data_IF_807287033046
#
_entry.id   IF_807287033046
#
_cell.length_a   1.000
_cell.length_b   1.000
_cell.length_c   1.000
_cell.angle_alpha   90.00
_cell.angle_beta   90.00
_cell.angle_gamma   90.00
#
_symmetry.space_group_name_H-M   'P 1'
#
loop_
_entity.id
_entity.type
_entity.pdbx_description
1 polymer ?
#
# COMPACT_ATOMS: atom_id res chain seq x y z
N UNK A 1 -11.40 25.34 8.96
CA UNK A 1 -12.16 25.78 7.33
C UNK A 1 -11.92 24.72 6.85
N UNK A 2 -12.78 24.69 5.68
CA UNK A 2 -13.21 23.29 4.75
C UNK A 2 -11.42 22.55 4.05
N UNK A 3 -11.08 21.98 4.29
CA UNK A 3 -9.85 20.87 4.31
C UNK A 3 -9.94 19.67 3.51
N UNK A 4 -8.78 19.42 2.38
CA UNK A 4 -8.70 18.57 1.88
C UNK A 4 -7.50 18.00 2.33
N UNK A 5 -6.90 16.78 2.43
CA UNK A 5 -6.26 16.16 3.45
C UNK A 5 -5.44 15.58 2.01
N UNK A 6 -4.28 16.15 1.52
CA UNK A 6 -3.06 15.85 0.50
C UNK A 6 -2.71 13.81 1.02
N UNK A 7 -2.88 12.94 0.53
CA UNK A 7 -2.06 11.77 0.76
C UNK A 7 -1.33 11.47 -0.59
N UNK A 8 0.11 11.48 -0.51
CA UNK A 8 0.93 11.06 -1.83
C UNK A 8 0.94 9.21 -1.27
N UNK A 9 0.47 8.57 -1.71
CA UNK A 9 1.09 7.35 -1.88
C UNK A 9 2.59 6.82 -2.58
N UNK A 10 3.42 6.21 -1.98
CA UNK A 10 4.52 5.67 -2.91
C UNK A 10 4.43 4.13 -2.96
N UNK A 11 3.98 3.17 -3.99
CA UNK A 11 4.74 1.85 -3.58
C UNK A 11 5.87 1.67 -3.88
N UNK A 12 6.40 1.40 -2.90
CA UNK A 12 7.99 1.19 -2.56
C UNK A 12 8.15 -0.15 -2.73
N UNK A 13 9.02 -0.20 -3.80
CA UNK A 13 9.65 -1.72 -4.45
C UNK A 13 10.67 -1.71 -4.48
N UNK A 14 11.38 -0.90 -4.45
CA UNK A 14 12.63 -0.51 -4.66
C UNK A 14 13.28 -0.89 -6.16
N UNK A 15 14.85 -1.02 -6.27
CA UNK A 15 14.94 -0.66 -7.49
C UNK A 15 14.87 -1.72 -8.35
N UNK A 16 14.53 -0.91 -10.02
CA UNK A 16 13.67 -1.64 -10.83
C UNK A 16 14.84 -1.48 -12.64
N UNK A 17 15.58 -2.57 -12.65
CA UNK A 17 15.49 -2.85 -14.15
C UNK A 17 15.16 -3.74 -14.88
N UNK A 18 14.95 -2.61 -15.90
CA UNK A 18 14.17 -3.71 -17.30
C UNK A 18 14.89 -3.46 -18.56
N UNK A 19 15.44 -5.07 -18.94
CA UNK A 19 15.91 -4.96 -20.01
C UNK A 19 15.37 -4.60 -21.42
N UNK A 20 15.96 -4.43 -22.40
CA UNK A 20 15.69 -4.13 -23.73
C UNK A 20 14.75 -5.45 -24.15
N UNK A 21 15.12 -6.40 -23.89
CA UNK A 21 14.25 -7.79 -24.24
C UNK A 21 13.08 -7.75 -23.57
N UNK A 22 13.19 -7.21 -21.88
CA UNK A 22 11.96 -7.39 -21.09
C UNK A 22 10.89 -6.22 -21.61
N UNK A 23 11.59 -5.27 -21.97
CA UNK A 23 10.21 -3.68 -22.72
C UNK A 23 9.49 -4.10 -23.80
N UNK A 24 10.55 -5.12 -24.82
CA UNK A 24 9.55 -5.80 -25.86
C UNK A 24 9.00 -7.21 -25.47
N UNK A 25 9.12 -7.72 -24.91
CA UNK A 25 8.36 -8.72 -24.36
C UNK A 25 7.02 -8.38 -23.33
N UNK A 26 7.45 -7.10 -22.87
CA UNK A 26 5.88 -6.11 -22.36
C UNK A 26 5.04 -5.60 -23.05
N UNK A 27 5.82 -5.41 -24.55
CA UNK A 27 5.10 -4.55 -26.14
C UNK A 27 4.28 -5.98 -26.25
N UNK A 28 4.71 -7.07 -26.35
CA UNK A 28 4.35 -8.43 -27.05
C UNK A 28 2.91 -8.86 -25.97
N UNK A 29 3.19 -9.08 -25.08
CA UNK A 29 2.48 -8.97 -23.75
C UNK A 29 0.93 -7.74 -23.92
N UNK A 30 1.02 -6.82 -24.02
CA UNK A 30 0.36 -5.72 -23.98
C UNK A 30 -0.44 -6.05 -25.21
N UNK A 31 0.22 -5.54 -26.42
CA UNK A 31 -0.24 -5.34 -27.58
C UNK A 31 -0.32 -6.90 -28.86
N UNK A 32 -0.15 -7.41 -28.65
CA UNK A 32 0.19 -8.94 -29.24
C UNK A 32 1.13 -8.30 -30.33
N UNK A 33 2.17 -7.42 -30.10
CA UNK A 33 3.45 -7.31 -31.14
C UNK A 33 4.44 -7.71 -30.56
N UNK A 34 5.62 -8.50 -31.86
CA UNK A 34 6.47 -8.95 -32.21
C UNK A 34 7.52 -8.25 -32.82
N UNK A 35 8.57 -7.80 -32.23
CA UNK A 35 9.80 -7.04 -33.01
C UNK A 35 10.73 -7.73 -31.96
N UNK A 36 12.18 -7.77 -32.86
CA UNK A 36 13.30 -7.99 -32.46
C UNK A 36 13.88 -6.92 -32.11
N UNK A 37 14.44 -7.34 -30.61
CA UNK A 37 14.89 -6.39 -29.72
C UNK A 37 15.93 -5.46 -29.95
N UNK A 38 15.84 -4.00 -30.55
CA UNK A 38 16.83 -3.31 -31.00
C UNK A 38 16.31 -1.63 -29.98
N UNK A 39 17.41 -0.70 -29.88
CA UNK A 39 17.62 0.70 -29.59
C UNK A 39 16.43 1.60 -30.69
N UNK A 40 17.30 1.14 -31.56
CA UNK A 40 16.76 1.70 -32.92
C UNK A 40 14.68 1.29 -33.44
N UNK A 41 14.48 0.23 -32.99
CA UNK A 41 13.11 -0.08 -33.28
C UNK A 41 12.24 0.67 -32.12
N UNK A 42 12.75 0.71 -30.91
CA UNK A 42 12.86 1.31 -29.43
C UNK A 42 12.31 3.31 -29.93
N UNK A 43 13.34 3.44 -30.41
CA UNK A 43 12.85 4.58 -30.75
C UNK A 43 11.79 4.97 -31.86
N UNK A 44 11.66 4.30 -32.79
CA UNK A 44 10.61 4.00 -34.15
C UNK A 44 9.36 4.05 -33.48
N UNK A 45 9.08 3.32 -32.11
CA UNK A 45 7.83 2.98 -32.00
C UNK A 45 7.50 4.28 -30.64
N UNK A 46 8.41 4.77 -30.00
CA UNK A 46 8.29 5.88 -29.22
C UNK A 46 7.90 7.41 -30.23
N UNK A 47 8.30 7.14 -31.66
CA UNK A 47 8.03 7.93 -32.65
C UNK A 47 6.66 7.83 -33.02
N UNK A 48 6.06 6.70 -32.85
CA UNK A 48 5.61 6.51 -33.63
C UNK A 48 5.29 6.15 -35.29
N UNK A 49 6.55 5.90 -35.34
CA UNK A 49 7.14 5.94 -37.01
C UNK A 49 6.63 4.35 -37.51
N UNK A 50 6.33 3.45 -37.08
CA UNK A 50 6.08 2.15 -37.29
C UNK A 50 4.92 1.93 -37.13
N UNK A 51 4.79 1.47 -38.24
CA UNK A 51 2.52 1.32 -38.27
C UNK A 51 2.12 -0.02 -37.83
N UNK A 52 1.28 0.07 -36.46
CA UNK A 52 0.81 -0.71 -35.43
C UNK A 52 -0.58 -0.82 -35.95
N UNK A 53 -0.94 -1.22 -36.60
CA UNK A 53 -2.55 -0.61 -36.98
C UNK A 53 -3.60 -0.18 -35.65
N UNK A 54 -3.03 1.53 -36.28
CA UNK A 54 -3.96 2.13 -35.02
C UNK A 54 -3.74 2.36 -33.78
N UNK A 55 -2.43 1.27 -33.53
CA UNK A 55 -1.84 1.31 -31.56
C UNK A 55 -0.81 2.29 -31.35
N UNK A 56 -0.30 3.25 -32.80
CA UNK A 56 0.77 3.66 -32.52
C UNK A 56 1.43 4.31 -31.66
N UNK A 57 -0.33 5.53 -31.10
CA UNK A 57 -0.06 6.26 -29.26
C UNK A 57 -0.02 5.45 -28.59
N UNK A 58 -0.71 4.47 -28.35
CA UNK A 58 -0.65 3.80 -27.24
C UNK A 58 0.41 2.86 -27.08
N UNK A 59 0.75 2.83 -28.08
CA UNK A 59 2.29 2.05 -28.43
C UNK A 59 3.64 2.92 -27.55
N UNK A 60 3.32 4.32 -28.32
CA UNK A 60 4.29 5.55 -28.20
C UNK A 60 4.38 5.31 -26.47
N UNK A 61 2.79 5.86 -25.50
CA UNK A 61 2.60 6.29 -24.68
C UNK A 61 3.37 5.15 -23.12
N UNK A 62 3.20 3.79 -23.67
CA UNK A 62 3.90 2.71 -22.98
C UNK A 62 5.28 2.83 -23.18
N UNK A 63 5.75 2.98 -23.88
CA UNK A 63 7.09 3.00 -24.21
C UNK A 63 7.80 4.51 -23.64
N UNK A 64 6.92 5.61 -23.48
CA UNK A 64 7.49 6.81 -23.20
C UNK A 64 9.04 6.61 -22.51
N UNK A 65 9.58 7.68 -22.74
CA UNK A 65 11.02 7.54 -22.51
C UNK A 65 11.18 7.79 -20.49
N UNK A 66 10.33 9.08 -20.07
CA UNK A 66 10.01 8.88 -18.71
C UNK A 66 9.68 7.55 -17.97
N UNK A 67 8.55 6.80 -18.67
CA UNK A 67 8.20 5.98 -17.86
C UNK A 67 9.08 4.51 -17.86
N UNK A 68 10.12 4.76 -19.04
CA UNK A 68 11.31 3.55 -19.25
C UNK A 68 12.92 4.32 -18.25
N UNK A 69 12.67 5.63 -17.82
CA UNK A 69 13.54 5.78 -16.90
C UNK A 69 13.80 5.39 -15.40
N UNK A 70 14.49 4.17 -15.03
CA UNK A 70 14.22 3.75 -14.08
C UNK A 70 15.57 4.05 -12.79
N UNK A 71 14.95 4.22 -11.45
CA UNK A 71 16.24 3.97 -10.52
C UNK A 71 16.67 2.75 -10.54
N UNK A 72 17.27 1.74 -11.53
CA UNK A 72 17.82 0.48 -11.36
C UNK A 72 18.83 0.15 -10.56
N UNK A 73 19.39 1.10 -9.52
CA UNK A 73 20.09 0.44 -8.42
C UNK A 73 19.85 1.24 -7.34
N UNK A 74 20.59 0.75 -6.02
CA UNK A 74 19.96 1.38 -4.53
C UNK A 74 21.10 2.48 -4.83
N UNK A 75 21.54 3.07 -5.17
CA UNK A 75 22.87 4.27 -5.34
C UNK A 75 21.92 5.14 -5.80
N UNK A 76 21.38 5.01 -6.88
CA UNK A 76 20.28 5.89 -7.70
C UNK A 76 19.27 6.14 -7.46
N UNK A 77 18.60 5.11 -6.42
CA UNK A 77 17.17 5.55 -5.67
C UNK A 77 17.37 6.21 -4.54
N UNK A 78 18.63 6.03 -3.72
CA UNK A 78 19.09 6.34 -2.30
C UNK A 78 19.59 7.92 -2.76
N UNK A 79 20.05 8.62 -4.11
CA UNK A 79 20.49 9.45 -4.35
C UNK A 79 19.03 10.47 -4.39
N UNK A 80 18.13 9.53 -4.82
CA UNK A 80 16.96 10.46 -5.09
C UNK A 80 15.93 10.37 -3.55
N UNK A 81 15.93 9.64 -3.14
CA UNK A 81 15.32 9.79 -1.69
C UNK A 81 15.77 11.20 -0.90
N UNK A 82 17.60 10.82 -0.96
CA UNK A 82 17.94 12.08 -0.02
C UNK A 82 17.93 13.44 -0.66
N UNK A 83 16.98 13.78 -1.90
CA UNK A 83 16.85 14.84 -2.38
C UNK A 83 15.49 15.32 -2.48
N UNK A 84 14.61 14.15 -2.32
CA UNK A 84 13.16 14.64 -2.30
C UNK A 84 12.78 14.48 -0.74
N UNK A 85 13.48 14.18 0.26
CA UNK A 85 13.10 13.83 1.44
C UNK A 85 14.19 15.38 2.51
N UNK A 86 15.12 16.06 1.55
CA UNK A 86 15.47 17.23 1.95
C UNK A 86 14.62 18.80 2.24
N UNK A 87 15.15 18.87 3.48
CA UNK A 87 14.46 20.08 3.94
C UNK A 87 13.58 21.16 3.03
N UNK A 88 14.74 21.65 2.09
CA UNK A 88 15.05 22.23 0.68
C UNK A 88 13.66 21.86 -0.22
N UNK A 89 13.70 20.39 -0.63
CA UNK A 89 12.70 20.34 -1.80
C UNK A 89 11.11 19.86 -0.99
N UNK A 90 11.33 19.61 0.30
CA UNK A 90 9.79 20.05 1.41
C UNK A 90 9.22 20.55 1.48
N UNK A 91 9.75 21.89 1.63
CA UNK A 91 9.85 23.51 2.16
C UNK A 91 9.42 23.98 0.55
N UNK A 92 9.77 23.42 -0.55
CA UNK A 92 9.75 24.19 -1.88
C UNK A 92 8.30 23.90 -2.25
N UNK A 93 7.66 22.74 -1.47
CA UNK A 93 6.31 22.52 -2.08
C UNK A 93 5.37 22.37 -0.80
N UNK A 94 4.92 23.33 -0.38
CA UNK A 94 4.13 23.75 0.90
C UNK A 94 2.59 23.35 0.74
N UNK A 95 1.88 22.87 2.33
CA UNK A 95 0.25 23.19 2.53
C UNK A 95 -0.02 24.83 2.67
N UNK A 96 -1.47 24.90 2.86
CA UNK A 96 -1.69 25.91 3.00
C UNK A 96 -1.28 26.50 4.54
N UNK A 97 -1.09 25.54 5.34
CA UNK A 97 -0.09 26.04 6.67
C UNK A 97 1.24 26.41 6.75
N UNK A 98 1.93 25.96 5.46
CA UNK A 98 3.33 26.48 5.31
C UNK A 98 3.84 25.11 5.89
N UNK A 99 3.50 23.82 5.49
CA UNK A 99 4.48 22.96 6.49
C UNK A 99 4.52 22.39 4.73
N UNK A 100 5.53 21.51 4.94
CA UNK A 100 6.11 20.81 3.65
C UNK A 100 5.87 19.29 3.43
N UNK A 101 6.52 18.79 2.21
CA UNK A 101 5.92 17.73 1.93
C UNK A 101 5.64 16.44 2.94
N UNK A 102 4.91 15.46 2.43
CA UNK A 102 4.69 14.71 3.17
C UNK A 102 4.57 13.05 2.55
N UNK A 103 5.30 11.92 2.78
CA UNK A 103 4.99 10.92 1.90
C UNK A 103 4.88 9.53 2.76
N UNK A 104 4.46 9.43 1.78
CA UNK A 104 3.75 7.55 2.80
C UNK A 104 3.96 6.63 1.91
N UNK A 105 4.80 5.43 2.25
CA UNK A 105 5.64 5.07 2.26
C UNK A 105 5.29 3.31 2.06
N UNK A 106 4.66 2.48 1.13
CA UNK A 106 3.93 1.45 1.20
C UNK A 106 5.19 0.50 0.30
N UNK A 107 5.27 0.02 1.53
CA UNK A 107 6.59 -0.71 1.31
C UNK A 107 6.20 -2.42 1.03
N UNK A 108 6.72 -3.00 0.42
CA UNK A 108 5.96 -4.09 -0.37
C UNK A 108 7.38 -5.78 -0.02
N UNK A 109 6.77 -6.85 0.16
CA UNK A 109 7.19 -7.81 0.47
C UNK A 109 7.54 -8.36 -1.12
N UNK A 110 8.30 -8.46 -2.00
CA UNK A 110 8.32 -9.39 -2.98
C UNK A 110 9.01 -11.06 -2.75
N UNK A 111 7.83 -11.76 -1.96
CA UNK A 111 8.38 -13.28 -1.83
C UNK A 111 7.45 -14.47 -2.66
N UNK A 112 8.09 -15.43 -2.88
CA UNK A 112 7.14 -16.37 -3.48
C UNK A 112 7.51 -16.78 -4.82
N UNK A 113 7.81 -15.55 -5.44
CA UNK A 113 7.90 -15.51 -6.80
C UNK A 113 8.75 -16.42 -7.75
N UNK A 114 8.60 -16.83 -8.62
CA UNK A 114 10.05 -17.50 -9.25
C UNK A 114 10.19 -16.62 -10.47
N UNK A 115 9.70 -16.04 -11.42
CA UNK A 115 10.23 -15.10 -12.52
C UNK A 115 10.07 -13.67 -12.23
N UNK A 116 11.12 -12.98 -12.32
CA UNK A 116 11.49 -11.63 -12.51
C UNK A 116 12.15 -11.10 -13.26
N UNK A 117 11.28 -10.88 -14.53
CA UNK A 117 11.62 -10.66 -15.76
C UNK A 117 12.38 -9.00 -15.76
N UNK A 118 11.92 -7.92 -14.65
CA UNK A 118 12.25 -6.52 -14.35
C UNK A 118 13.33 -6.62 -13.13
N UNK A 119 14.18 -7.35 -12.88
CA UNK A 119 14.87 -8.14 -11.69
C UNK A 119 14.54 -6.55 -10.65
N UNK A 120 13.61 -6.72 -10.02
CA UNK A 120 13.34 -6.46 -8.98
C UNK A 120 13.90 -6.76 -7.64
N UNK A 121 13.92 -6.62 -6.42
CA UNK A 121 14.68 -6.78 -5.21
C UNK A 121 13.43 -7.96 -4.84
N UNK A 122 13.68 -9.20 -4.89
CA UNK A 122 12.85 -10.54 -4.12
C UNK A 122 13.50 -10.75 -2.57
N UNK A 123 12.72 -10.78 -2.00
CA UNK A 123 12.72 -11.55 -0.30
C UNK A 123 11.95 -10.95 0.44
N UNK A 124 12.25 -10.95 2.07
CA UNK A 124 11.25 -10.39 2.75
C UNK A 124 12.18 -8.83 3.82
N UNK A 125 11.55 -8.18 3.47
CA UNK A 125 11.07 -6.83 4.50
C UNK A 125 12.67 -5.78 4.04
N UNK A 126 13.21 -6.46 2.93
CA UNK A 126 14.56 -5.57 2.22
C UNK A 126 13.97 -3.89 1.78
N UNK A 127 13.03 -4.34 1.30
CA UNK A 127 12.57 -2.59 1.00
C UNK A 127 12.06 -2.13 2.43
N UNK A 128 11.34 -2.44 3.13
CA UNK A 128 10.90 -2.30 4.68
C UNK A 128 11.73 -1.66 5.59
N UNK A 129 13.18 -2.41 5.71
CA UNK A 129 14.17 -2.43 6.73
C UNK A 129 15.10 -1.11 5.90
N UNK A 130 15.19 -0.51 4.50
CA UNK A 130 15.89 0.45 3.70
C UNK A 130 15.03 1.51 4.17
N UNK A 131 13.65 1.50 3.85
CA UNK A 131 12.63 2.68 4.32
C UNK A 131 13.12 3.21 5.40
N UNK A 132 12.86 1.91 6.21
CA UNK A 132 12.84 2.31 7.79
C UNK A 132 14.04 2.92 8.56
N UNK A 133 15.72 2.48 7.54
CA UNK A 133 16.60 3.13 7.94
C UNK A 133 16.55 4.78 7.44
N UNK A 134 16.20 5.02 6.06
CA UNK A 134 16.46 6.04 5.62
C UNK A 134 16.08 7.20 5.92
N UNK A 135 14.44 6.70 6.23
CA UNK A 135 13.72 7.52 7.31
C UNK A 135 14.01 8.14 8.55
N UNK A 136 14.19 7.06 9.27
CA UNK A 136 15.51 7.31 10.52
C UNK A 136 16.66 8.50 10.42
N UNK A 137 17.85 8.33 9.28
CA UNK A 137 18.55 8.78 9.25
C UNK A 137 18.17 10.64 8.56
N UNK A 138 17.17 10.77 8.27
CA UNK A 138 16.47 11.93 7.26
C UNK A 138 15.85 12.48 8.27
N UNK A 139 15.67 12.44 9.67
CA UNK A 139 15.06 12.46 10.79
C UNK A 139 13.29 13.12 10.00
N UNK A 140 12.39 12.02 9.28
CA UNK A 140 11.40 11.89 8.52
C UNK A 140 9.81 11.44 9.41
N UNK A 141 10.20 12.32 10.37
CA UNK A 141 9.14 11.39 11.15
C UNK A 141 7.25 11.67 10.84
N UNK A 142 7.52 12.66 10.10
CA UNK A 142 6.13 13.29 9.74
C UNK A 142 5.60 11.91 8.52
N UNK A 143 6.48 11.69 7.84
CA UNK A 143 6.54 10.21 7.08
C UNK A 143 5.55 9.14 7.45
N UNK A 144 4.73 7.91 6.74
CA UNK A 144 4.19 7.11 7.21
C UNK A 144 5.07 6.03 6.31
N UNK A 145 5.31 5.01 6.99
CA UNK A 145 5.55 3.33 6.73
C UNK A 145 4.36 2.60 6.80
N UNK A 146 3.77 1.77 5.40
CA UNK A 146 2.87 1.30 5.42
C UNK A 146 2.90 -0.04 4.56
N UNK A 147 1.75 -0.74 4.54
CA UNK A 147 2.04 -2.17 3.78
C UNK A 147 1.07 -2.11 2.58
N UNK A 148 2.19 -2.75 1.60
CA UNK A 148 1.62 -3.05 0.36
C UNK A 148 2.26 -4.47 -0.14
N UNK A 149 0.88 -4.96 -0.79
CA UNK A 149 1.39 -6.38 -0.91
C UNK A 149 0.79 -6.70 -2.28
N UNK A 150 1.77 -7.65 -3.02
CA UNK A 150 1.70 -8.46 -4.29
C UNK A 150 1.07 -9.59 -4.15
N UNK A 151 -0.30 -10.29 -4.26
CA UNK A 151 -0.29 -11.58 -4.36
C UNK A 151 -0.24 -12.11 -5.44
N UNK A 152 0.13 -13.42 -5.19
CA UNK A 152 1.43 -14.28 -5.97
C UNK A 152 0.65 -14.71 -7.26
N UNK A 153 0.56 -14.05 -8.34
CA UNK A 153 -0.59 -14.73 -9.27
C UNK A 153 0.46 -16.27 -10.27
N UNK A 154 -0.66 -17.59 -10.52
CA UNK A 154 -0.71 -18.22 -11.00
C UNK A 154 0.87 -18.65 -12.22
N UNK A 155 0.99 -17.65 -12.78
CA UNK A 155 2.42 -17.49 -13.66
C UNK A 155 3.63 -17.73 -12.46
N UNK A 156 3.62 -17.07 -11.26
CA UNK A 156 4.85 -17.10 -9.99
C UNK A 156 5.54 -15.84 -11.00
N UNK A 157 4.75 -14.61 -11.47
CA UNK A 157 6.05 -13.43 -12.11
C UNK A 157 5.33 -12.70 -11.06
N UNK A 158 6.27 -12.07 -10.87
CA UNK A 158 6.43 -10.65 -10.27
C UNK A 158 5.97 -9.05 -10.71
N UNK A 159 5.82 -9.76 -12.20
CA UNK A 159 5.64 -8.52 -12.72
C UNK A 159 3.92 -8.74 -13.21
N UNK A 160 3.27 -9.88 -12.95
CA UNK A 160 1.62 -9.80 -13.26
C UNK A 160 0.41 -9.64 -12.39
N UNK A 161 -0.33 -9.22 -12.44
CA UNK A 161 -1.23 -9.05 -11.61
C UNK A 161 -2.26 -10.64 -10.90
N UNK A 162 -1.95 -10.15 -9.36
CA UNK A 162 -2.78 -12.16 -9.25
C UNK A 162 -4.64 -12.01 -9.38
N UNK A 163 -5.53 -12.88 -9.49
CA UNK A 163 -7.00 -12.35 -9.62
C UNK A 163 -7.37 -13.01 -8.21
N UNK A 164 -6.48 -13.24 -7.38
CA UNK A 164 -7.10 -13.58 -5.59
C UNK A 164 -5.84 -13.30 -4.68
N UNK A 165 -6.55 -13.06 -4.21
CA UNK A 165 -5.90 -12.63 -2.59
C UNK A 165 -5.00 -13.76 -2.33
N UNK A 166 -5.57 -14.63 -2.08
CA UNK A 166 -4.69 -16.06 -1.66
C UNK A 166 -4.50 -17.08 -2.63
N UNK A 167 -4.72 -16.98 -4.06
CA UNK A 167 -4.95 -17.67 -4.97
C UNK A 167 -3.31 -19.09 -5.06
N UNK A 168 -2.30 -18.62 -4.80
CA UNK A 168 -1.33 -19.65 -4.70
C UNK A 168 -0.74 -20.09 -3.72
N UNK A 169 0.09 -18.85 -2.89
CA UNK A 169 0.61 -19.11 -2.22
C UNK A 169 0.57 -18.18 -0.64
N UNK A 170 0.04 -18.18 0.25
CA UNK A 170 -0.56 -17.12 1.07
C UNK A 170 0.24 -16.91 1.71
N UNK A 171 1.74 -16.37 1.22
CA UNK A 171 2.86 -15.50 2.23
C UNK A 171 2.39 -14.52 3.08
N UNK A 172 1.51 -13.99 2.62
CA UNK A 172 1.22 -12.86 3.49
C UNK A 172 1.33 -12.99 5.09
N UNK A 173 0.80 -14.20 5.60
CA UNK A 173 0.38 -14.32 6.58
C UNK A 173 1.85 -14.70 7.36
N UNK A 174 3.01 -15.64 6.35
CA UNK A 174 4.43 -15.19 6.69
C UNK A 174 5.19 -13.67 6.74
N UNK A 175 4.92 -13.17 6.01
CA UNK A 175 5.41 -11.63 6.02
C UNK A 175 4.69 -11.28 6.88
N UNK A 176 3.54 -10.52 7.56
CA UNK A 176 3.04 -10.04 8.48
C UNK A 176 3.62 -11.02 10.25
N UNK A 177 3.69 -12.40 9.82
CA UNK A 177 4.57 -12.74 10.86
C UNK A 177 5.54 -12.62 11.61
N UNK A 178 6.67 -12.09 10.82
CA UNK A 178 7.77 -11.63 10.52
C UNK A 178 7.77 -10.20 11.06
N UNK A 179 7.20 -9.01 10.30
CA UNK A 179 7.01 -7.97 10.67
C UNK A 179 6.81 -7.95 12.01
N UNK A 180 6.15 -8.32 12.79
CA UNK A 180 5.17 -8.37 14.42
C UNK A 180 6.47 -8.94 15.37
N UNK A 181 7.29 -10.04 14.41
CA UNK A 181 8.33 -10.84 16.15
C UNK A 181 9.35 -10.13 15.95
N UNK A 182 10.00 -9.89 14.48
CA UNK A 182 11.49 -9.24 13.96
C UNK A 182 11.31 -7.93 14.15
N UNK A 183 10.23 -6.79 13.83
CA UNK A 183 10.30 -5.64 14.06
C UNK A 183 9.19 -4.81 14.91
N UNK A 184 8.50 -6.04 14.88
CA UNK A 184 7.63 -4.99 16.53
C UNK A 184 6.80 -3.88 15.62
N UNK A 185 6.45 -4.26 14.26
CA UNK A 185 5.37 -3.76 13.59
C UNK A 185 4.62 -4.41 12.86
N UNK A 186 3.03 -3.63 12.62
CA UNK A 186 1.76 -3.92 12.11
C UNK A 186 1.06 -3.22 11.43
N UNK A 187 0.91 -3.32 10.29
CA UNK A 187 -0.05 -2.21 9.67
C UNK A 187 -1.31 -1.91 10.04
N UNK A 188 -1.54 -0.56 10.12
CA UNK A 188 -3.18 0.16 9.90
C UNK A 188 -3.20 0.74 8.55
N UNK A 189 -2.45 0.35 7.49
CA UNK A 189 -2.90 1.45 6.71
C UNK A 189 -2.84 0.19 5.17
N UNK A 190 -2.92 -0.23 4.52
CA UNK A 190 -2.69 -0.74 3.28
C UNK A 190 -3.07 -0.16 1.97
N UNK A 191 -2.32 -0.40 1.07
CA UNK A 191 -2.60 -0.35 -0.63
C UNK A 191 -2.41 -1.98 -1.09
N UNK A 192 -3.22 -2.28 -2.21
CA UNK A 192 -2.83 -3.00 -3.16
C UNK A 192 -2.09 -2.97 -4.28
N UNK A 193 -1.28 -3.83 -4.65
CA UNK A 193 -0.46 -4.38 -5.72
C UNK A 193 -1.32 -4.15 -6.77
N UNK A 194 -0.79 -3.40 -7.69
CA UNK A 194 -2.02 -3.47 -9.24
C UNK A 194 -3.34 -2.92 -9.01
N UNK A 195 -3.13 -2.42 -7.83
CA UNK A 195 -4.76 -1.73 -7.47
C UNK A 195 -5.71 -3.03 -7.11
N UNK A 196 -5.13 -4.47 -6.94
CA UNK A 196 -5.94 -5.41 -7.14
C UNK A 196 -6.16 -6.04 -5.77
N UNK A 197 -7.59 -5.58 -5.50
CA UNK A 197 -8.51 -5.47 -4.49
C UNK A 197 -9.48 -6.99 -5.41
N UNK A 198 -10.04 -8.02 -4.38
CA UNK A 198 -10.53 -8.95 -4.72
C UNK A 198 -11.83 -9.34 -3.57
N UNK A 199 -12.76 -10.17 -3.97
CA UNK A 199 -13.86 -10.78 -2.78
C UNK A 199 -13.03 -11.30 -1.38
N UNK A 200 -11.91 -11.87 -1.82
CA UNK A 200 -10.93 -12.49 -0.69
C UNK A 200 -10.37 -11.77 -0.11
N UNK A 201 -9.95 -10.62 -0.37
CA UNK A 201 -9.73 -9.55 0.14
C UNK A 201 -10.24 -8.99 1.74
N UNK A 202 -11.60 -9.54 1.55
CA UNK A 202 -12.27 -9.08 3.13
C UNK A 202 -11.74 -9.95 4.01
N UNK A 203 -11.31 -11.06 3.99
CA UNK A 203 -10.82 -12.19 5.02
C UNK A 203 -9.58 -11.98 5.80
N UNK A 204 -8.52 -10.95 5.03
CA UNK A 204 -7.42 -10.37 6.13
C UNK A 204 -8.15 -8.80 6.17
N UNK A 205 -8.41 -7.95 5.15
CA UNK A 205 -7.98 -6.52 5.83
C UNK A 205 -9.40 -6.19 6.84
N UNK A 206 -10.57 -6.84 6.66
CA UNK A 206 -11.60 -6.69 7.42
C UNK A 206 -11.22 -7.35 9.12
N UNK A 207 -10.23 -8.25 8.76
CA UNK A 207 -10.34 -8.68 10.18
C UNK A 207 -8.97 -7.88 11.03
N UNK A 208 -7.80 -7.19 10.58
CA UNK A 208 -6.65 -6.70 10.84
C UNK A 208 -6.53 -5.18 10.53
N UNK A 209 -7.04 -4.43 9.15
CA UNK A 209 -6.17 -3.58 8.60
C UNK A 209 -7.83 -2.28 8.06
N UNK A 210 -7.83 -1.32 9.02
CA UNK A 210 -8.85 -0.21 9.16
C UNK A 210 -9.01 0.80 8.17
N UNK A 211 -7.81 1.09 7.46
CA UNK A 211 -7.69 1.86 6.32
C UNK A 211 -7.24 1.19 4.96
N UNK A 212 -7.89 1.70 3.76
CA UNK A 212 -7.47 0.70 2.42
C UNK A 212 -7.70 1.82 1.76
N UNK A 213 -6.33 2.42 1.08
CA UNK A 213 -6.04 3.23 -0.18
C UNK A 213 -6.13 2.60 -1.64
N UNK A 214 -7.04 1.44 -2.15
CA UNK A 214 -7.13 1.23 -3.08
C UNK A 214 -7.88 1.69 -3.78
N UNK A 215 -9.09 1.89 -3.93
CA UNK A 215 -10.35 2.88 -4.65
C UNK A 215 -9.23 3.34 -5.95
N UNK A 216 -9.30 2.81 -6.89
CA UNK A 216 -8.74 3.40 -8.36
C UNK A 216 -10.04 3.93 -9.44
N UNK A 217 -11.27 4.07 -9.15
CA UNK A 217 -12.32 4.62 -10.02
C UNK A 217 -11.82 5.93 -10.87
N UNK A 218 -12.20 5.52 -11.85
CA UNK A 218 -11.77 6.71 -12.93
C UNK A 218 -13.29 6.95 -13.61
N UNK A 219 -13.49 8.12 -14.39
CA UNK A 219 -14.67 8.26 -15.16
C UNK A 219 -14.58 7.57 -16.48
N UNK A 220 -13.90 7.58 -17.61
CA UNK A 220 -13.55 6.77 -18.25
C UNK A 220 -12.78 6.25 -18.64
N UNK A 221 -13.00 4.74 -17.84
CA UNK A 221 -12.37 3.55 -17.30
C UNK A 221 -12.42 2.20 -18.42
N UNK A 222 -12.26 2.72 -19.78
CA UNK A 222 -12.43 2.09 -21.34
C UNK A 222 -10.87 2.18 -21.51
N UNK A 223 -9.78 0.72 -21.46
CA UNK A 223 -8.78 0.36 -21.61
C UNK A 223 -8.81 -0.57 -22.91
N UNK A 224 -8.40 0.03 -23.89
CA UNK A 224 -8.24 -0.98 -25.48
C UNK A 224 -7.03 -2.00 -24.98
N UNK A 225 -6.08 -1.95 -24.01
CA UNK A 225 -5.11 -2.51 -23.96
C UNK A 225 -5.23 -3.80 -22.72
N UNK A 226 -4.96 -4.98 -23.32
CA UNK A 226 -5.17 -6.05 -23.29
C UNK A 226 -4.81 -6.55 -21.82
N UNK A 227 -3.64 -5.60 -20.95
CA UNK A 227 -3.89 -5.68 -19.49
C UNK A 227 -4.48 -5.22 -18.69
N UNK A 228 -5.14 -3.88 -19.39
CA UNK A 228 -6.23 -3.10 -18.38
C UNK A 228 -7.51 -3.79 -18.29
N UNK A 229 -7.87 -3.81 -20.06
CA UNK A 229 -8.97 -4.56 -20.22
C UNK A 229 -10.05 -4.78 -19.26
N UNK A 230 -11.48 -4.59 -18.57
CA UNK A 230 -12.12 -5.36 -18.14
C UNK A 230 -11.73 -5.88 -16.43
N UNK A 231 -10.75 -4.49 -15.91
CA UNK A 231 -10.59 -4.60 -14.46
C UNK A 231 -9.67 -5.48 -14.06
N UNK A 232 -8.36 -5.80 -15.08
CA UNK A 232 -7.23 -7.00 -14.42
C UNK A 232 -6.24 -6.18 -13.58
N UNK A 233 -6.28 -4.98 -13.63
CA UNK A 233 -5.03 -3.91 -12.87
C UNK A 233 -6.16 -3.46 -11.72
N UNK A 234 -7.07 -4.61 -11.30
CA UNK A 234 -7.90 -4.25 -10.18
C UNK A 234 -9.44 -3.25 -10.69
N UNK A 235 -10.91 -4.08 -10.58
CA UNK A 235 -12.00 -3.92 -11.36
C UNK A 235 -12.74 -2.47 -9.88
N UNK A 236 -12.63 -1.21 -10.54
CA UNK A 236 -12.72 0.03 -9.91
C UNK A 236 -14.05 0.73 -10.79
N UNK A 237 -14.70 -0.18 -11.30
CA UNK A 237 -15.26 0.63 -12.67
C UNK A 237 -17.25 1.24 -12.08
N UNK A 238 -17.25 0.40 -10.99
CA UNK A 238 -18.55 0.93 -9.88
C UNK A 238 -18.29 1.69 -8.73
N UNK A 239 -16.91 1.47 -8.46
CA UNK A 239 -16.61 2.27 -7.29
C UNK A 239 -16.92 4.08 -7.33
N UNK A 240 -17.23 4.61 -6.03
CA UNK A 240 -17.40 5.76 -6.17
C UNK A 240 -16.41 6.68 -6.47
N UNK A 241 -16.65 7.92 -7.42
CA UNK A 241 -15.69 8.95 -7.78
C UNK A 241 -15.54 9.81 -7.32
N UNK A 242 -15.79 9.87 -6.15
CA UNK A 242 -15.95 10.93 -4.51
C UNK A 242 -14.55 10.53 -4.20
N UNK A 243 -14.29 11.87 -3.77
CA UNK A 243 -12.98 12.17 -2.75
C UNK A 243 -13.16 11.15 -1.56
N UNK A 244 -14.15 11.15 -0.86
CA UNK A 244 -15.12 10.26 0.37
C UNK A 244 -14.65 8.95 0.40
N UNK A 245 -13.79 8.80 1.68
CA UNK A 245 -13.73 7.28 1.85
C UNK A 245 -14.98 6.74 1.95
N UNK A 246 -14.77 5.52 1.99
CA UNK A 246 -16.39 4.60 2.00
C UNK A 246 -16.10 3.01 2.87
N UNK A 247 -17.50 2.66 3.60
CA UNK A 247 -17.03 1.27 3.64
C UNK A 247 -17.91 0.35 3.09
N UNK A 248 -16.87 -0.63 2.70
CA UNK A 248 -17.20 -1.40 1.34
C UNK A 248 -18.20 -2.77 1.67
N UNK A 249 -19.24 -2.73 0.30
CA UNK A 249 -19.85 -3.80 0.87
C UNK A 249 -19.29 -5.01 1.13
N UNK A 250 -19.90 -6.40 2.11
CA UNK A 250 -19.14 -7.60 2.44
C UNK A 250 -19.46 -8.08 0.65
N UNK A 251 -20.52 -8.30 0.04
CA UNK A 251 -20.79 -9.04 -1.04
C UNK A 251 -20.33 -8.27 -2.32
N UNK A 252 -19.67 -6.79 -2.26
CA UNK A 252 -19.02 -6.54 -3.18
C UNK A 252 -18.09 -5.16 -2.51
N UNK A 253 -16.98 -4.86 -2.84
CA UNK A 253 -15.73 -3.68 -2.19
C UNK A 253 -15.91 -2.96 -2.95
N UNK A 254 -16.53 -2.47 -4.73
CA UNK A 254 -17.10 -1.39 -5.01
C UNK A 254 -18.30 -0.91 -4.64
N UNK A 255 -18.59 -1.28 -3.63
CA UNK A 255 -20.38 -0.47 -3.42
C UNK A 255 -19.96 -0.18 -1.77
N UNK A 256 -20.72 1.21 -1.69
CA UNK A 256 -20.88 1.30 -0.19
C UNK A 256 -21.27 0.40 0.60
N UNK A 257 -21.22 -0.04 1.63
CA UNK A 257 -22.00 -0.87 2.72
C UNK A 257 -21.70 -0.82 4.00
N UNK A 258 -21.47 -1.85 4.89
CA UNK A 258 -21.18 -2.13 6.15
C UNK A 258 -20.39 -2.94 6.50
N UNK A 259 -19.02 -3.07 5.86
CA UNK A 259 -17.60 -3.44 6.77
C UNK A 259 -16.91 -2.68 7.74
N UNK A 260 -16.33 -3.03 7.96
CA UNK A 260 -15.45 -2.58 8.77
C UNK A 260 -14.55 -1.09 8.72
N UNK A 261 -13.69 -1.74 7.67
CA UNK A 261 -12.74 -1.22 6.96
C UNK A 261 -13.09 0.34 6.05
N UNK A 262 -12.15 1.19 6.09
CA UNK A 262 -12.26 2.23 5.15
C UNK A 262 -11.48 2.11 3.86
N UNK A 263 -12.53 2.63 2.76
CA UNK A 263 -11.90 2.58 1.63
C UNK A 263 -11.47 4.04 0.53
N UNK A 264 -10.19 4.71 0.67
CA UNK A 264 -10.44 5.82 0.21
C UNK A 264 -9.90 5.81 -0.98
N UNK A 265 -10.33 6.87 -2.51
CA UNK A 265 -10.01 6.58 -3.83
C UNK A 265 -8.41 7.01 -3.79
N UNK A 266 -7.64 6.51 -5.16
CA UNK A 266 -6.40 6.72 -4.69
C UNK A 266 -6.10 6.65 -6.30
N UNK A 267 -5.51 7.91 -7.34
CA UNK A 267 -5.56 8.14 -8.88
C UNK A 267 -4.06 8.10 -8.64
N UNK A 268 -3.63 7.04 -9.70
CA UNK A 268 -2.12 7.20 -10.30
C UNK A 268 -1.59 8.92 -10.62
N UNK A 269 0.39 8.94 -10.79
CA UNK A 269 0.64 10.14 -11.08
C UNK A 269 1.90 9.30 -11.56
N UNK A 270 2.16 10.28 -12.67
CA UNK A 270 3.54 9.78 -13.64
C UNK A 270 3.41 7.95 -14.12
N UNK A 271 2.21 8.10 -14.62
CA UNK A 271 2.03 6.53 -15.08
C UNK A 271 1.61 6.25 -16.70
N UNK A 272 0.64 5.67 -16.74
CA UNK A 272 0.01 5.48 -18.43
C UNK A 272 -1.92 5.73 -18.21
N UNK A 273 -2.06 5.55 -16.80
CA UNK A 273 -3.51 5.13 -16.79
C UNK A 273 -4.31 5.81 -15.75
N UNK A 274 -5.06 5.81 -15.67
CA UNK A 274 -6.33 6.50 -14.29
C UNK A 274 -5.19 7.85 -13.67
N UNK A 275 -4.52 8.37 -14.40
CA UNK A 275 -3.70 9.69 -14.25
C UNK A 275 -4.46 10.26 -13.41
N UNK A 276 -4.30 11.35 -12.35
CA UNK A 276 -5.11 12.21 -11.47
C UNK A 276 -4.45 13.86 -12.58
N UNK A 277 -5.80 14.69 -12.41
CA UNK A 277 -5.79 15.62 -13.71
C UNK A 277 -6.60 16.91 -12.36
N UNK A 278 -6.53 17.92 -13.17
CA UNK A 278 -6.78 19.31 -13.21
C UNK A 278 -8.12 19.18 -12.35
N UNK A 279 -9.42 18.70 -12.79
CA UNK A 279 -10.50 18.34 -12.32
C UNK A 279 -10.65 17.05 -11.50
N UNK A 280 -9.58 16.74 -11.05
CA UNK A 280 -9.77 15.53 -9.77
C UNK A 280 -9.35 16.56 -8.64
N UNK A 281 -8.72 17.13 -8.94
CA UNK A 281 -8.24 18.00 -7.45
C UNK A 281 -9.44 19.21 -7.14
N UNK A 282 -9.66 20.01 -8.14
CA UNK A 282 -10.87 20.95 -7.99
C UNK A 282 -12.32 19.97 -7.81
N UNK A 283 -12.59 18.85 -8.21
CA UNK A 283 -13.32 17.96 -7.58
C UNK A 283 -13.07 17.94 -5.71
N UNK A 284 -12.24 17.59 -5.89
CA UNK A 284 -11.74 17.38 -3.62
C UNK A 284 -12.18 19.04 -3.15
N UNK A 285 -11.59 19.86 -3.85
CA UNK A 285 -12.11 21.09 -3.33
C UNK A 285 -13.12 21.62 -3.20
N UNK A 286 -14.19 21.27 -4.14
CA UNK A 286 -15.55 21.46 -4.36
C UNK A 286 -15.59 20.71 -3.02
N UNK A 287 -15.91 19.46 -3.20
CA UNK A 287 -16.25 18.55 -1.52
C UNK A 287 -15.99 19.19 -0.32
N UNK A 288 -14.91 19.44 -0.40
CA UNK A 288 -14.54 19.92 1.14
C UNK A 288 -15.26 21.33 1.52
N UNK A 289 -15.53 22.14 0.36
CA UNK A 289 -16.16 23.52 0.64
C UNK A 289 -17.58 22.89 0.80
N UNK A 290 -18.27 21.79 0.43
CA UNK A 290 -19.64 21.59 0.62
C UNK A 290 -19.69 20.73 1.96
N UNK A 291 -18.47 20.87 2.45
CA UNK A 291 -18.58 20.23 3.94
C UNK A 291 -18.42 18.62 4.16
N UNK A 292 -18.06 17.97 3.08
CA UNK A 292 -17.40 16.56 3.00
C UNK A 292 -16.22 16.20 3.04
N UNK A 293 -15.99 15.38 4.04
CA UNK A 293 -14.76 14.57 3.92
C UNK A 293 -13.99 14.35 2.51
N UNK A 294 -12.71 14.66 2.57
CA UNK A 294 -11.87 14.75 1.07
C UNK A 294 -10.52 14.88 2.02
N UNK A 295 -10.80 13.12 1.06
CA UNK A 295 -8.72 12.69 0.72
C UNK A 295 -8.94 12.67 -0.31
N UNK A 296 -7.75 13.51 -1.26
CA UNK A 296 -7.26 13.44 -1.85
C UNK A 296 -5.92 12.63 -2.37
N UNK A 297 -6.15 11.36 -2.91
CA UNK A 297 -4.93 10.89 -2.58
C UNK A 297 -4.64 10.30 -3.90
N UNK A 298 -3.10 10.16 -3.86
CA UNK A 298 -2.07 9.29 -4.86
C UNK A 298 -1.58 8.67 -4.66
N UNK A 299 -0.70 7.79 -6.40
CA UNK A 299 0.16 7.14 -5.81
C UNK A 299 1.16 7.06 -7.35
N UNK A 300 2.13 6.73 -6.73
CA UNK A 300 3.69 6.89 -7.98
C UNK A 300 4.64 5.46 -7.08
N UNK A 301 5.71 5.34 -7.70
CA UNK A 301 6.53 4.01 -7.46
C UNK A 301 8.03 4.97 -7.70
N UNK A 302 8.54 4.24 -6.22
CA UNK A 302 9.87 4.55 -5.74
C UNK A 302 11.20 4.41 -6.94
N UNK A 303 11.06 3.30 -7.74
CA UNK A 303 11.50 3.01 -8.96
C UNK A 303 11.69 4.45 -10.09
N UNK A 304 11.05 5.06 -9.76
CA UNK A 304 11.27 5.88 -10.93
C UNK A 304 11.23 7.69 -10.17
N UNK A 305 12.07 8.63 -10.84
CA UNK A 305 11.54 9.93 -10.02
C UNK A 305 10.70 10.82 -9.36
N UNK A 306 10.17 10.17 -8.31
CA UNK A 306 9.02 11.04 -7.66
C UNK A 306 9.51 12.21 -7.51
N UNK A 307 10.57 12.92 -7.77
CA UNK A 307 10.29 14.30 -7.34
C UNK A 307 9.58 15.33 -8.65
N UNK A 308 9.57 14.57 -9.52
CA UNK A 308 8.50 15.41 -10.50
C UNK A 308 7.45 15.40 -11.18
N UNK A 309 6.58 14.54 -9.91
CA UNK A 309 5.67 13.98 -9.57
C UNK A 309 4.96 15.21 -8.34
N UNK A 310 5.73 14.81 -7.53
CA UNK A 310 5.12 15.99 -6.45
C UNK A 310 5.67 17.27 -6.98
N UNK A 311 6.09 17.92 -7.83
CA UNK A 311 6.17 19.31 -8.43
C UNK A 311 4.94 19.83 -8.80
N UNK A 312 4.66 18.42 -10.13
CA UNK A 312 3.13 18.38 -10.77
C UNK A 312 1.69 18.74 -10.04
N UNK A 313 1.81 17.70 -8.74
CA UNK A 313 1.02 17.55 -7.65
C UNK A 313 0.78 19.44 -7.53
N UNK A 314 1.89 19.47 -7.18
CA UNK A 314 1.77 20.93 -6.16
C UNK A 314 1.16 21.81 -7.10
N UNK A 315 1.62 22.08 -8.65
CA UNK A 315 1.11 23.20 -9.28
C UNK A 315 -0.45 22.74 -9.63
N UNK A 316 -1.10 21.89 -9.61
CA UNK A 316 -2.20 21.33 -9.58
C UNK A 316 -3.20 21.97 -8.66
N UNK A 317 -2.26 21.83 -7.06
CA UNK A 317 -3.13 22.06 -5.78
C UNK A 317 -2.86 23.63 -5.46
N UNK A 318 -2.05 24.38 -6.15
CA UNK A 318 -1.92 25.60 -5.90
C UNK A 318 -2.95 26.35 -6.89
N UNK A 319 -3.05 25.97 -8.24
CA UNK A 319 -4.30 26.27 -9.10
C UNK A 319 -5.35 26.06 -8.38
N UNK A 320 -5.87 24.69 -7.85
CA UNK A 320 -6.87 24.63 -7.35
C UNK A 320 -7.49 25.50 -5.79
N UNK A 321 -5.96 25.87 -5.15
CA UNK A 321 -6.18 26.39 -4.12
C UNK A 321 -6.34 28.40 -3.91
N UNK A 322 -5.99 28.57 -5.54
CA UNK A 322 -6.35 30.21 -6.31
C UNK A 322 -7.38 30.19 -6.52
N UNK A 323 -8.13 29.04 -6.62
CA UNK A 323 -9.98 28.95 -7.41
C UNK A 323 -10.75 29.14 -6.11
N UNK A 324 -10.32 28.33 -4.97
CA UNK A 324 -10.98 27.97 -3.92
C UNK A 324 -10.36 28.70 -2.79
N UNK A 325 -10.37 29.97 -2.00
CA UNK A 325 -9.78 30.65 -1.21
C UNK A 325 -10.07 30.13 0.18
N UNK A 326 -11.36 29.59 0.28
CA UNK A 326 -11.89 29.30 1.22
C UNK A 326 -11.63 27.77 1.93
N UNK A 327 -10.86 27.18 1.51
CA UNK A 327 -10.52 25.55 1.29
C UNK A 327 -8.97 25.80 1.72
N UNK A 328 -8.66 24.82 2.72
CA UNK A 328 -7.35 24.46 2.90
C UNK A 328 -7.07 23.21 2.05
N UNK A 329 -5.63 23.20 1.73
CA UNK A 329 -5.25 21.63 1.84
C UNK A 329 -4.31 21.08 2.55
N UNK A 330 -3.91 19.91 3.18
CA UNK A 330 -2.57 19.66 3.88
C UNK A 330 -2.38 18.36 3.63
N UNK A 331 -0.87 18.28 3.08
CA UNK A 331 -0.54 17.41 3.20
C UNK A 331 -0.39 16.45 4.41
N UNK A 332 -0.18 14.82 4.19
CA UNK A 332 -1.05 14.26 5.43
C UNK A 332 -0.38 12.85 5.47
N UNK A 333 0.13 12.40 6.41
CA UNK A 333 -0.06 10.86 6.93
C UNK A 333 -1.13 10.56 6.16
N UNK A 334 -1.04 8.89 5.83
CA UNK A 334 -2.29 8.69 5.68
C UNK A 334 -3.39 7.79 6.53
N UNK A 335 -2.67 7.58 7.38
CA UNK A 335 -3.56 7.21 8.63
C UNK A 335 -3.99 8.74 9.63
N UNK A 336 -3.71 9.95 9.48
CA UNK A 336 -3.35 11.05 9.81
C UNK A 336 -5.11 12.11 9.07
N UNK A 337 -4.79 11.48 7.50
CA UNK A 337 -5.67 12.23 6.94
C UNK A 337 -6.99 11.50 7.18
N UNK A 338 -7.09 9.92 7.29
CA UNK A 338 -8.29 9.03 7.63
C UNK A 338 -8.65 9.80 8.43
N UNK A 339 -8.30 9.70 9.33
CA UNK A 339 -8.79 10.38 10.90
C UNK A 339 -9.56 11.82 11.40
N UNK A 340 -8.74 12.63 10.27
CA UNK A 340 -9.01 13.81 10.17
C UNK A 340 -10.26 14.28 9.78
N UNK A 341 -10.40 13.43 8.44
CA UNK A 341 -10.99 13.45 7.01
C UNK A 341 -12.89 12.76 7.54
N UNK A 342 -12.73 11.93 8.31
CA UNK A 342 -13.76 10.94 8.26
C UNK A 342 -14.16 11.77 10.02
N UNK A 343 -13.31 12.78 11.01
CA UNK A 343 -13.71 13.27 11.92
C UNK A 343 -13.92 11.79 13.41
N UNK A 344 -13.05 10.80 12.90
CA UNK A 344 -13.01 9.89 13.64
C UNK A 344 -12.49 10.24 15.52
N UNK A 345 -13.18 10.33 16.71
CA UNK A 345 -12.97 10.25 18.01
C UNK A 345 -11.42 9.72 18.66
N UNK A 346 -10.85 10.63 18.50
CA UNK A 346 -9.51 10.15 19.15
C UNK A 346 -9.65 9.16 20.22
N UNK A 347 -8.64 8.13 20.18
CA UNK A 347 -8.35 7.14 21.43
C UNK A 347 -7.11 6.96 21.66
N UNK A 348 -6.71 6.34 22.84
CA UNK A 348 -5.63 5.94 23.38
C UNK A 348 -5.29 5.01 23.00
N UNK A 349 -3.86 4.52 22.51
CA UNK A 349 -4.02 2.99 22.18
C UNK A 349 -4.11 2.18 22.85
N UNK A 350 -4.74 0.74 22.34
CA UNK A 350 -5.23 -0.04 23.22
C UNK A 350 -4.02 -0.92 24.08
N UNK A 351 -4.26 -1.60 25.11
CA UNK A 351 -3.12 -1.88 25.78
C UNK A 351 -3.59 -3.94 25.42
N UNK A 352 -2.71 -4.33 24.91
CA UNK A 352 -2.75 -6.26 25.20
C UNK A 352 -2.06 -6.95 26.56
N UNK A 353 -3.13 -7.84 27.29
CA UNK A 353 -2.01 -8.12 28.11
C UNK A 353 -1.79 -9.43 27.74
N UNK A 354 -1.15 -9.96 27.62
CA UNK A 354 -0.77 -11.27 26.91
C UNK A 354 0.29 -12.35 28.54
N UNK A 355 -0.59 -13.66 28.40
CA UNK A 355 0.28 -14.48 29.10
C UNK A 355 0.54 -15.90 28.87
N UNK A 356 1.99 -16.78 29.07
CA UNK A 356 1.51 -17.91 28.84
C UNK A 356 1.62 -18.84 29.67
N UNK A 357 0.54 -19.46 30.11
CA UNK A 357 0.63 -20.46 31.44
C UNK A 357 0.16 -22.17 30.85
N UNK A 358 0.95 -22.78 31.17
CA UNK A 358 0.29 -23.83 31.05
C UNK A 358 0.36 -24.33 29.55
N UNK A 359 0.72 -23.68 28.46
CA UNK A 359 0.87 -24.19 27.39
C UNK A 359 -0.49 -23.43 26.86
N UNK A 360 -1.11 -22.76 27.76
CA UNK A 360 -2.10 -21.42 26.93
C UNK A 360 -1.55 -20.09 27.05
N UNK A 361 -1.97 -19.42 25.70
CA UNK A 361 -1.72 -17.87 25.84
C UNK A 361 -3.34 -17.62 25.80
N UNK A 362 -3.39 -16.60 27.16
CA UNK A 362 -4.60 -16.04 27.39
C UNK A 362 -3.88 -14.23 26.89
N UNK A 363 -4.90 -13.90 25.91
CA UNK A 363 -5.18 -12.11 25.91
C UNK A 363 -5.89 -11.30 25.73
N UNK A 364 -5.82 -10.43 26.27
CA UNK A 364 -7.02 -9.43 26.82
C UNK A 364 -6.72 -7.99 26.49
N UNK A 365 -8.02 -7.26 25.93
CA UNK A 365 -7.64 -6.21 25.40
C UNK A 365 -8.05 -4.97 26.22
N UNK A 366 -7.64 -3.96 26.71
CA UNK A 366 -8.22 -2.63 27.60
C UNK A 366 -9.41 -1.98 26.75
N UNK A 367 -9.96 -2.40 25.38
CA UNK A 367 -10.90 -1.43 24.51
C UNK A 367 -11.06 -2.36 23.57
N UNK A 368 -12.25 -2.43 22.85
CA UNK A 368 -12.48 -3.12 21.47
C UNK A 368 -11.47 -3.10 20.43
N UNK A 369 -11.07 -4.29 19.84
CA UNK A 369 -10.11 -4.09 18.85
C UNK A 369 -10.89 -3.81 17.68
N UNK A 370 -10.38 -3.43 16.21
CA UNK A 370 -10.66 -3.44 15.20
C UNK A 370 -11.37 -4.92 14.62
N UNK A 371 -10.63 -5.54 14.54
CA UNK A 371 -11.43 -6.93 13.63
C UNK A 371 -11.74 -7.93 15.09
N UNK A 372 -12.07 -9.37 14.56
CA UNK A 372 -12.66 -9.84 15.58
C UNK A 372 -11.57 -10.43 16.66
N UNK A 373 -10.00 -10.52 16.10
CA UNK A 373 -9.30 -11.13 16.96
C UNK A 373 -8.01 -10.54 16.56
N UNK A 374 -7.01 -10.60 17.32
CA UNK A 374 -5.87 -10.03 17.25
C UNK A 374 -4.99 -11.21 16.65
N UNK A 375 -3.72 -10.51 15.29
CA UNK A 375 -3.13 -11.23 14.71
C UNK A 375 -2.13 -12.27 15.42
N UNK A 376 -2.09 -13.82 15.61
CA UNK A 376 -1.25 -14.20 16.20
C UNK A 376 -0.41 -14.85 15.37
N UNK A 377 1.27 -14.30 15.76
CA UNK A 377 2.19 -14.66 15.13
C UNK A 377 3.15 -15.59 15.61
N UNK A 378 4.14 -16.55 15.01
CA UNK A 378 4.65 -17.66 16.06
C UNK A 378 5.43 -17.95 15.25
N UNK A 379 6.80 -18.02 15.58
CA UNK A 379 8.34 -18.37 15.07
C UNK A 379 8.43 -19.63 15.82
N UNK A 380 8.79 -20.67 14.97
CA UNK A 380 9.35 -22.29 15.47
C UNK A 380 10.85 -22.27 15.53
N UNK A 381 11.09 -23.04 16.90
CA UNK A 381 12.20 -23.64 16.75
C UNK A 381 13.41 -23.85 15.48
N UNK A 382 11.99 -24.10 14.62
CA UNK A 382 13.07 -24.60 13.14
C UNK A 382 13.19 -23.42 12.57
N UNK A 383 12.77 -22.23 12.57
CA UNK A 383 12.84 -20.93 11.93
C UNK A 383 11.55 -20.41 10.92
N UNK A 384 10.54 -21.15 11.09
CA UNK A 384 9.14 -20.91 10.21
C UNK A 384 8.30 -20.05 11.10
N UNK A 385 7.58 -19.09 10.10
CA UNK A 385 6.83 -18.25 10.57
C UNK A 385 5.52 -18.92 10.45
N UNK A 386 4.40 -18.58 11.57
CA UNK A 386 3.26 -19.04 11.21
C UNK A 386 2.39 -18.31 11.62
N UNK A 387 1.14 -17.99 11.12
CA UNK A 387 -0.24 -17.51 11.67
C UNK A 387 -1.38 -18.34 11.77
N UNK A 388 -2.43 -18.32 13.11
CA UNK A 388 -3.50 -18.99 13.61
C UNK A 388 -4.19 -18.23 13.97
N UNK A 389 -5.45 -18.70 14.05
CA UNK A 389 -6.25 -18.13 14.78
C UNK A 389 -6.26 -18.43 16.06
N UNK A 390 -7.51 -17.86 16.40
CA UNK A 390 -7.55 -17.27 18.39
C UNK A 390 -9.26 -18.40 18.80
N UNK A 391 -9.29 -18.48 20.17
CA UNK A 391 -10.46 -19.05 20.41
C UNK A 391 -11.04 -17.99 21.10
N UNK A 392 -12.39 -17.19 21.33
CA UNK A 392 -13.10 -16.56 21.93
C UNK A 392 -13.15 -16.84 22.88
N UNK A 393 -12.70 -15.64 23.96
CA UNK A 393 -13.38 -15.76 25.31
C UNK A 393 -14.24 -14.76 25.54
N UNK A 394 -14.22 -13.12 25.03
CA UNK A 394 -14.97 -12.20 24.74
C UNK A 394 -14.93 -11.77 23.42
N UNK A 395 -15.90 -11.21 22.73
CA UNK A 395 -15.80 -10.89 21.77
C UNK A 395 -14.64 -9.47 21.58
N UNK A 396 -14.04 -9.72 20.81
CA UNK A 396 -12.99 -8.35 20.67
C UNK A 396 -12.55 -7.76 21.91
N UNK A 397 -12.02 -8.24 22.86
CA UNK A 397 -12.10 -8.07 24.12
C UNK A 397 -11.01 -9.43 24.54
N UNK A 398 -11.16 -10.26 24.40
CA UNK A 398 -10.31 -11.69 25.15
C UNK A 398 -10.16 -13.05 23.98
N UNK A 399 -9.19 -13.62 24.15
CA UNK A 399 -8.59 -14.49 23.41
C UNK A 399 -7.80 -15.59 24.36
N UNK A 400 -7.80 -16.91 23.72
CA UNK A 400 -6.96 -17.89 24.01
C UNK A 400 -6.65 -18.54 22.88
N UNK A 401 -5.20 -19.46 23.37
CA UNK A 401 -4.65 -20.22 21.98
C UNK A 401 -4.08 -21.51 22.89
N UNK A 402 -4.42 -22.18 22.99
CA UNK A 402 -3.49 -23.76 23.28
C UNK A 402 -2.13 -24.09 22.50
N UNK A 403 -1.34 -24.45 23.32
CA UNK A 403 0.05 -24.91 22.37
C UNK A 403 0.04 -26.57 22.51
N UNK A 404 -0.81 -27.59 21.62
CA UNK A 404 -0.59 -28.73 21.36
C UNK A 404 -0.37 -29.41 20.26
N UNK A 405 -0.46 -30.67 20.50
CA UNK A 405 -0.11 -31.54 18.91
C UNK A 405 -1.15 -31.72 17.76
N UNK A 406 -1.95 -30.27 17.77
CA UNK A 406 -3.01 -30.29 17.13
C UNK A 406 -3.04 -28.74 16.65
N UNK A 407 -2.01 -27.81 16.98
CA UNK A 407 -1.77 -26.54 16.89
C UNK A 407 0.01 -26.83 16.63
N UNK A 408 0.65 -25.96 16.93
CA UNK A 408 1.83 -26.22 17.36
C UNK A 408 2.67 -26.53 19.05
N UNK A 409 3.11 -27.69 19.50
CA UNK A 409 3.52 -27.67 20.57
C UNK A 409 4.48 -26.51 21.69
N UNK A 410 4.36 -25.91 22.73
CA UNK A 410 5.37 -24.80 23.18
C UNK A 410 6.17 -25.07 22.86
N UNK A 411 7.00 -26.37 23.11
CA UNK A 411 8.67 -26.70 23.34
C UNK A 411 9.36 -26.81 21.29
N UNK A 412 8.32 -26.39 20.85
CA UNK A 412 8.87 -25.97 19.10
C UNK A 412 8.51 -24.59 19.20
N UNK A 413 7.99 -23.68 20.17
CA UNK A 413 8.11 -22.37 19.59
C UNK A 413 9.21 -21.48 20.31
N UNK A 414 10.15 -20.82 19.05
CA UNK A 414 10.81 -19.86 19.68
C UNK A 414 10.30 -18.30 20.09
N UNK A 415 9.51 -17.49 19.10
CA UNK A 415 8.97 -16.47 19.68
C UNK A 415 7.53 -16.64 19.74
N UNK A 416 6.28 -15.92 20.33
CA UNK A 416 5.18 -15.29 20.06
C UNK A 416 4.96 -13.59 19.87
N UNK A 417 4.34 -13.39 18.89
CA UNK A 417 4.00 -12.41 18.48
C UNK A 417 2.50 -12.16 18.41
N UNK A 418 2.03 -11.06 18.80
CA UNK A 418 0.12 -10.52 19.05
C UNK A 418 0.54 -9.13 18.91
N UNK A 419 -0.39 -8.84 17.83
CA UNK A 419 -0.74 -7.68 16.93
C UNK A 419 -2.52 -7.43 16.81
N UNK A 420 -2.64 -5.73 16.39
CA UNK A 420 -4.02 -5.69 16.33
C UNK A 420 -3.76 -4.18 16.01
N UNK A 421 -5.03 -3.45 15.65
CA UNK A 421 -5.13 -2.11 15.63
C UNK A 421 -6.85 -2.21 15.94
N UNK A 422 -6.94 -0.50 16.37
CA UNK A 422 -8.52 0.12 16.96
C UNK A 422 -9.13 0.53 15.61
N UNK A 423 -10.39 0.56 15.86
CA UNK A 423 -11.05 1.86 14.11
C UNK A 423 -10.50 3.42 13.81
N UNK A 424 -9.54 3.67 15.05
CA UNK A 424 -8.87 5.00 14.92
C UNK A 424 -7.70 4.52 14.16
N UNK A 425 -6.93 3.40 14.43
CA UNK A 425 -5.81 3.16 13.38
C UNK A 425 -4.64 3.04 14.28
N UNK A 426 -4.53 2.94 15.80
CA UNK A 426 -3.41 3.02 16.48
C UNK A 426 -3.06 1.40 16.28
N UNK A 427 -1.73 0.95 16.65
CA UNK A 427 -1.44 0.06 16.50
C UNK A 427 -0.82 -0.72 17.70
N UNK A 428 -1.02 -1.81 18.56
CA UNK A 428 -0.40 -1.93 19.61
C UNK A 428 0.21 -3.57 19.28
N UNK A 429 1.57 -4.28 19.05
CA UNK A 429 2.71 -5.00 19.00
C UNK A 429 2.89 -5.89 20.58
N UNK A 430 2.47 -6.78 20.45
CA UNK A 430 3.28 -7.69 21.52
C UNK A 430 4.45 -8.77 21.65
N UNK A 431 5.63 -8.73 21.61
CA UNK A 431 6.34 -9.95 21.49
C UNK A 431 6.54 -10.43 22.77
N UNK A 432 6.45 -11.80 22.62
CA UNK A 432 6.62 -12.76 24.07
C UNK A 432 7.66 -14.19 23.75
N UNK A 433 8.45 -13.96 24.76
CA UNK A 433 9.83 -14.80 24.93
C UNK A 433 8.70 -16.15 25.85
N UNK A 434 8.34 -17.34 24.91
CA UNK A 434 7.42 -18.43 26.09
C UNK A 434 8.05 -19.53 26.59
N UNK A 435 9.82 -19.12 26.83
CA UNK A 435 10.87 -19.59 27.70
C UNK A 435 11.08 -18.60 29.16
N UNK A 436 10.99 -18.04 28.98
CA UNK A 436 10.64 -16.98 30.32
C UNK A 436 9.40 -15.67 30.86
N UNK A 437 8.96 -16.14 29.67
CA UNK A 437 7.43 -14.99 29.82
C UNK A 437 7.41 -13.59 30.02
N UNK A 438 8.79 -13.44 29.46
CA UNK A 438 8.95 -12.03 29.53
C UNK A 438 7.87 -11.13 27.92
N UNK A 439 7.64 -10.15 28.28
CA UNK A 439 6.95 -9.62 27.21
C UNK A 439 7.96 -8.09 26.80
N UNK A 440 7.29 -7.23 26.33
CA UNK A 440 7.43 -6.21 25.28
C UNK A 440 6.09 -5.92 24.38
N UNK A 441 6.25 -4.64 25.00
CA UNK A 441 4.73 -3.55 24.26
C UNK A 441 5.13 -2.64 23.31
N UNK A 442 4.74 -2.54 22.02
CA UNK A 442 5.02 -1.24 21.32
C UNK A 442 3.62 -0.76 21.22
N UNK A 443 3.61 0.56 20.67
CA UNK A 443 2.62 1.24 20.31
C UNK A 443 2.90 1.55 19.09
N UNK A 444 2.52 2.39 17.75
CA UNK A 444 2.38 2.66 16.72
C UNK A 444 1.63 3.85 16.08
#
# INVERSE_FOLDING_TARGET
MPTVYVVHCIDTEGPLYESLQATFARIANIFDLHFEPSEEVLAQLQNGEIDVNSLEQDVANVLSPHLLKHNDTWEKLDKMLHDALSPEFRNAHQDSLGNGWVYNWHCVDLVGFSANPRRRELGFHKIFDHFSNILNETGSNRDGLHFHHHPIPFSESAHHCATHFFNHKPMIFEILSRDIIDRSWFPSVYRPGFHATRPDSHWLLEQFIPFDYANQSFREDVFTQKDLAKGRFGDWRRAPLNWQPYHPSHDDYQTPGNCRRWIGRCLNVGTRHRSLAQDDVDQAFQEARDGKPSILSFANHDFRDIRTDVTQVQEMLDSSASRFADVEFRHSEGREAMRKALELTEKPPLNLTCEVTDEVLDITSSSPTFGPQPFLAIKTTSGEYRHDNLDFQEPLLGWSYTFDEQTIPLENVEAIGVATCDDYGNVTVVNIDPRTGSNSQRHL
#
